data_IF_208357485112
#
_entry.id   IF_208357485112
#
_cell.length_a   1.000
_cell.length_b   1.000
_cell.length_c   1.000
_cell.angle_alpha   90.00
_cell.angle_beta   90.00
_cell.angle_gamma   90.00
#
_symmetry.space_group_name_H-M   'P 1'
#
loop_
_entity.id
_entity.type
_entity.pdbx_description
1 polymer ?
#
# COMPACT_ATOMS: atom_id res chain seq x y z
N UNK A 1 14.15 17.70 -6.03
CA UNK A 1 12.42 17.94 -5.97
C UNK A 1 12.30 19.72 -5.82
N UNK A 2 11.52 19.93 -6.41
CA UNK A 2 11.80 21.93 -6.33
C UNK A 2 10.79 22.17 -5.37
N UNK A 3 10.05 21.08 -4.94
CA UNK A 3 9.53 21.36 -3.72
C UNK A 3 9.85 20.89 -2.62
N UNK A 4 11.00 20.65 -2.57
CA UNK A 4 11.31 20.25 -0.92
C UNK A 4 10.66 18.60 -0.27
N UNK A 5 10.26 18.20 -1.35
CA UNK A 5 10.15 16.35 -1.07
C UNK A 5 11.09 15.47 -1.10
N UNK A 6 11.08 15.31 0.90
CA UNK A 6 12.18 14.01 0.82
C UNK A 6 11.50 12.70 0.50
N UNK A 7 12.22 11.52 -0.05
CA UNK A 7 11.78 10.51 -0.13
C UNK A 7 10.83 9.76 -0.67
N UNK A 8 9.76 11.24 -1.35
CA UNK A 8 8.75 11.19 -2.51
C UNK A 8 8.67 11.73 -3.34
N UNK A 9 8.44 11.04 -4.28
CA UNK A 9 7.76 12.07 -5.92
C UNK A 9 6.99 10.63 -6.38
N UNK A 10 5.46 11.06 -5.81
CA UNK A 10 4.45 10.17 -6.20
C UNK A 10 3.14 11.74 -6.25
N UNK A 11 2.30 10.61 -7.08
CA UNK A 11 1.08 11.91 -7.01
C UNK A 11 -0.07 12.01 -5.65
N UNK A 12 -0.28 10.58 -5.55
CA UNK A 12 -1.01 10.44 -4.54
C UNK A 12 -1.24 9.33 -3.52
N UNK A 13 -0.02 8.58 -3.56
CA UNK A 13 0.20 7.13 -2.94
C UNK A 13 -0.68 7.28 -1.47
N UNK A 14 -0.84 7.96 -0.79
CA UNK A 14 -1.20 8.48 0.54
C UNK A 14 -3.05 8.06 0.44
N UNK A 15 -4.14 8.94 -0.80
CA UNK A 15 -5.34 8.52 -0.90
C UNK A 15 -5.35 6.67 -1.10
N UNK A 16 -4.86 6.20 -2.25
CA UNK A 16 -4.75 4.89 -2.49
C UNK A 16 -4.46 3.89 -1.49
N UNK A 17 -3.40 4.35 -0.22
CA UNK A 17 -2.95 3.56 0.93
C UNK A 17 -3.76 3.74 2.13
N UNK A 18 -4.25 5.09 2.22
CA UNK A 18 -5.38 5.05 3.17
C UNK A 18 -6.72 4.38 3.05
N UNK A 19 -7.18 4.38 1.90
CA UNK A 19 -8.23 3.89 1.22
C UNK A 19 -8.03 2.21 1.75
N UNK A 20 -7.14 1.42 1.60
CA UNK A 20 -6.48 -0.27 1.77
C UNK A 20 -6.67 -0.32 3.24
N UNK A 21 -5.68 0.90 3.73
CA UNK A 21 -6.05 0.98 5.86
C UNK A 21 -6.99 0.66 6.34
N UNK A 22 -7.75 1.93 5.85
CA UNK A 22 -9.43 1.75 6.41
C UNK A 22 -10.12 0.22 6.32
N UNK A 23 -10.14 0.21 4.74
CA UNK A 23 -10.94 -0.95 4.57
C UNK A 23 -10.60 -2.59 5.29
N UNK A 24 -9.07 -2.79 5.48
CA UNK A 24 -8.24 -3.59 6.20
C UNK A 24 -7.21 -3.35 7.49
N UNK A 25 -8.30 -2.62 8.30
CA UNK A 25 -8.14 -2.45 9.82
C UNK A 25 -6.66 -2.34 10.06
N UNK A 26 -5.84 -1.09 9.02
CA UNK A 26 -4.57 -1.20 9.30
C UNK A 26 -3.98 0.01 9.99
N UNK A 27 -3.40 0.88 10.58
CA UNK A 27 -3.54 1.88 11.64
C UNK A 27 -2.81 2.79 10.70
N UNK A 28 -4.57 3.85 10.30
CA UNK A 28 -4.18 4.72 9.22
C UNK A 28 -3.18 5.92 9.23
N UNK A 29 -2.50 5.65 10.95
CA UNK A 29 -1.51 6.93 10.97
C UNK A 29 0.11 6.72 10.54
N UNK A 30 0.16 5.14 10.31
CA UNK A 30 1.01 4.92 9.39
C UNK A 30 1.29 5.24 7.84
N UNK A 31 0.16 5.92 7.64
CA UNK A 31 0.47 6.54 6.33
C UNK A 31 1.37 7.94 6.07
N UNK A 32 2.03 8.06 7.40
CA UNK A 32 2.94 9.57 7.18
C UNK A 32 4.28 8.18 6.28
N UNK A 33 4.51 7.16 7.22
CA UNK A 33 5.45 6.74 6.18
C UNK A 33 5.17 5.57 5.30
N UNK A 34 4.38 4.97 5.14
CA UNK A 34 3.85 3.91 3.72
C UNK A 34 3.29 4.69 2.40
N UNK A 35 3.14 6.41 2.93
CA UNK A 35 3.11 6.95 1.48
C UNK A 35 4.42 7.68 0.59
N UNK A 36 5.58 7.52 1.23
CA UNK A 36 6.53 7.49 1.16
C UNK A 36 7.07 6.64 -0.15
N UNK A 37 7.34 7.06 -0.98
CA UNK A 37 7.66 6.52 -2.74
C UNK A 37 7.88 6.95 -3.68
N UNK A 38 8.27 6.56 -4.67
CA UNK A 38 8.48 6.98 -6.30
C UNK A 38 7.70 6.22 -7.32
N UNK A 39 7.10 7.20 -8.14
CA UNK A 39 7.04 6.77 -9.31
C UNK A 39 7.87 6.90 -10.28
N UNK A 40 8.08 6.13 -11.50
CA UNK A 40 8.57 5.88 -12.45
C UNK A 40 7.85 5.53 -13.60
N UNK A 41 8.25 6.44 -14.66
CA UNK A 41 7.28 6.45 -16.01
C UNK A 41 8.00 6.88 -17.29
N UNK A 42 8.37 5.74 -18.04
CA UNK A 42 9.20 5.56 -18.87
C UNK A 42 8.82 4.99 -20.62
N UNK A 43 9.08 5.76 -21.43
CA UNK A 43 8.56 5.46 -22.50
C UNK A 43 9.38 4.31 -23.55
N UNK A 44 8.87 2.96 -23.73
CA UNK A 44 9.66 2.29 -24.20
C UNK A 44 9.18 1.47 -25.15
N UNK A 45 9.80 1.94 -26.45
CA UNK A 45 9.40 1.76 -28.12
C UNK A 45 7.94 2.26 -28.15
N UNK A 46 7.09 3.42 -27.67
CA UNK A 46 5.60 3.54 -27.60
C UNK A 46 5.15 3.35 -26.82
N UNK A 47 5.40 2.58 -26.09
CA UNK A 47 4.42 1.61 -24.86
C UNK A 47 5.31 2.46 -23.52
N UNK A 48 3.90 2.65 -22.59
CA UNK A 48 4.57 3.43 -21.28
C UNK A 48 4.60 2.30 -20.23
N UNK A 49 5.83 2.40 -20.10
CA UNK A 49 6.70 1.45 -18.51
C UNK A 49 6.19 1.89 -17.96
N UNK A 50 5.81 2.22 -16.71
CA UNK A 50 5.54 2.63 -15.26
C UNK A 50 5.67 1.35 -14.34
N UNK A 51 6.62 1.91 -13.20
CA UNK A 51 6.76 0.93 -11.63
C UNK A 51 6.96 2.22 -10.45
N UNK A 52 6.33 1.36 -9.64
CA UNK A 52 6.57 2.27 -8.21
C UNK A 52 7.23 1.60 -7.24
N UNK A 53 8.08 2.19 -6.59
CA UNK A 53 8.82 1.87 -5.25
C UNK A 53 7.68 2.46 -4.19
N UNK A 54 7.91 1.54 -3.34
CA UNK A 54 7.12 2.02 -2.03
C UNK A 54 7.80 0.90 -0.85
N UNK A 55 8.63 1.79 -0.01
CA UNK A 55 10.01 1.08 0.60
C UNK A 55 9.60 0.71 1.87
N UNK A 56 8.78 1.23 2.27
CA UNK A 56 8.15 1.61 3.99
C UNK A 56 6.60 0.89 4.22
N UNK A 57 6.01 -0.22 3.49
CA UNK A 57 5.22 0.00 3.38
C UNK A 57 4.65 -1.26 4.85
N UNK A 58 4.37 -0.26 5.82
CA UNK A 58 3.41 -1.42 7.59
C UNK A 58 2.20 -1.61 7.00
N UNK A 59 2.24 -2.90 7.56
CA UNK A 59 0.77 -3.72 6.98
C UNK A 59 0.94 -4.89 7.76
N UNK A 60 -0.33 -5.77 8.11
CA UNK A 60 -0.43 -7.01 8.86
C UNK A 60 -1.73 -7.42 8.69
N UNK A 61 -2.14 -8.79 8.85
CA UNK A 61 -3.40 -9.48 8.51
C UNK A 61 -4.13 -10.10 9.54
N UNK A 62 -3.00 -10.15 11.35
CA UNK A 62 -3.11 -10.29 12.15
C UNK A 62 -3.09 -8.90 13.11
N UNK A 63 -3.66 -9.16 14.49
CA UNK A 63 -3.45 -8.28 15.07
C UNK A 63 -4.33 -7.01 15.80
N UNK A 64 -4.83 -5.99 16.22
CA UNK A 64 -5.44 -4.92 16.48
C UNK A 64 -6.25 -4.65 15.24
N UNK A 65 -7.67 -4.38 15.14
CA UNK A 65 -8.25 -3.86 14.55
C UNK A 65 -8.68 -4.90 13.00
N UNK A 66 -8.46 -6.00 13.34
CA UNK A 66 -8.75 -7.75 12.26
C UNK A 66 -9.85 -7.99 12.81
N UNK A 67 -10.54 -7.80 14.08
CA UNK A 67 -11.24 -8.66 14.95
C UNK A 67 -12.79 -7.91 13.49
N UNK A 68 -13.29 -7.05 13.41
CA UNK A 68 -14.27 -6.57 12.58
C UNK A 68 -14.78 -7.21 11.52
N UNK A 69 -15.37 -7.21 11.63
CA UNK A 69 -16.14 -8.35 10.57
C UNK A 69 -16.11 -8.28 9.26
N UNK A 70 -15.97 -6.95 8.47
CA UNK A 70 -15.98 -6.01 7.41
C UNK A 70 -14.33 -6.12 7.22
N UNK A 71 -14.05 -6.04 8.12
CA UNK A 71 -12.06 -6.19 7.90
C UNK A 71 -11.87 -7.47 7.59
N UNK A 72 -12.52 -8.41 8.33
CA UNK A 72 -12.14 -10.02 8.30
C UNK A 72 -12.73 -10.21 6.76
N UNK A 73 -13.45 -10.06 6.20
CA UNK A 73 -14.43 -10.21 5.00
C UNK A 73 -13.22 -9.52 3.57
N UNK A 74 -12.78 -8.28 3.86
CA UNK A 74 -12.00 -7.75 3.40
C UNK A 74 -10.82 -8.40 2.97
N UNK A 75 -10.19 -8.98 4.01
CA UNK A 75 -8.67 -9.53 4.11
C UNK A 75 -9.20 -10.97 3.33
N UNK A 76 -10.01 -11.74 3.59
CA UNK A 76 -10.62 -12.94 2.94
C UNK A 76 -10.85 -12.62 1.73
N UNK A 77 -11.47 -12.09 0.83
CA UNK A 77 -11.31 -11.30 -0.40
C UNK A 77 -9.73 -10.88 -1.12
N UNK A 78 -9.12 -10.79 -0.60
CA UNK A 78 -7.52 -10.44 -0.77
C UNK A 78 -6.72 -11.55 -0.35
N UNK A 79 -7.44 -13.00 -0.28
CA UNK A 79 -6.46 -13.95 -0.04
C UNK A 79 -5.38 -13.81 0.91
N UNK A 80 -6.27 -13.07 1.94
CA UNK A 80 -4.83 -12.62 3.36
C UNK A 80 -5.07 -13.43 4.31
N UNK A 81 -6.02 -14.28 4.36
CA UNK A 81 -6.79 -15.02 5.46
C UNK A 81 -6.74 -16.96 5.36
N UNK A 82 -6.23 -16.86 4.17
CA UNK A 82 -5.82 -18.23 3.53
C UNK A 82 -4.77 -19.00 4.37
N UNK A 83 -4.84 -20.04 4.52
CA UNK A 83 -3.89 -21.02 5.04
C UNK A 83 -2.86 -21.03 3.16
N UNK A 84 -1.37 -20.69 3.80
CA UNK A 84 -0.45 -21.20 2.58
C UNK A 84 1.29 -21.16 3.32
N UNK A 85 1.54 -21.50 2.42
CA UNK A 85 3.03 -21.74 3.26
C UNK A 85 3.67 -20.28 2.38
N UNK A 86 4.70 -19.94 3.30
CA UNK A 86 4.98 -18.38 3.03
C UNK A 86 5.46 -18.20 1.74
N UNK A 87 5.36 -17.52 1.04
CA UNK A 87 6.01 -17.23 -0.40
C UNK A 87 5.68 -17.93 -1.62
N UNK A 88 4.52 -18.47 -0.91
CA UNK A 88 3.62 -19.05 -2.37
C UNK A 88 2.61 -18.26 -2.97
#
# INVERSE_FOLDING_TARGET
MLAGGVRTANAHFANMLLGVYLATGQDAANIVEGSQGFVHAEDREGSLYFSVTVPNLIVGTVGSGKEHDFVKQNLELMGCREAREPGA
#
